data_IF_556314719284
#
_entry.id   IF_556314719284
#
_cell.length_a   1.000
_cell.length_b   1.000
_cell.length_c   1.000
_cell.angle_alpha   90.00
_cell.angle_beta   90.00
_cell.angle_gamma   90.00
#
_symmetry.space_group_name_H-M   'P 1'
#
loop_
_entity.id
_entity.type
_entity.pdbx_description
1 polymer ?
#
# COMPACT_ATOMS: atom_id res chain seq x y z
N UNK A 1 -0.35 2.25 9.66
CA UNK A 1 -0.75 4.53 10.53
C UNK A 1 -0.16 4.40 11.62
N UNK A 2 -0.99 3.27 12.48
CA UNK A 2 -1.34 4.13 13.89
C UNK A 2 0.19 4.25 14.34
N UNK A 3 1.52 3.05 14.06
CA UNK A 3 3.03 3.29 14.84
C UNK A 3 3.59 4.85 14.44
N UNK A 4 2.91 5.40 13.35
CA UNK A 4 3.22 6.65 12.67
C UNK A 4 2.76 7.42 13.29
N UNK A 5 1.40 7.61 13.27
CA UNK A 5 0.54 8.62 14.33
C UNK A 5 1.42 8.94 16.21
N UNK A 6 1.63 7.64 16.33
CA UNK A 6 2.15 7.77 17.87
C UNK A 6 3.67 8.44 18.13
N UNK A 7 4.22 7.87 17.05
CA UNK A 7 5.62 8.77 16.68
C UNK A 7 5.34 10.21 16.51
N UNK A 8 4.53 10.69 15.70
CA UNK A 8 4.10 11.90 15.54
C UNK A 8 3.59 12.50 16.84
N UNK A 9 2.64 12.13 17.44
CA UNK A 9 2.43 12.70 18.35
C UNK A 9 3.42 12.56 19.39
N UNK A 10 3.87 11.94 20.09
CA UNK A 10 4.92 11.61 21.00
C UNK A 10 6.35 12.77 20.79
N UNK A 11 7.10 12.48 19.64
CA UNK A 11 8.22 13.64 18.77
C UNK A 11 7.76 15.24 19.30
N UNK A 12 6.02 15.18 18.67
CA UNK A 12 5.73 16.85 18.82
C UNK A 12 5.45 17.12 20.71
N UNK A 13 4.67 16.36 21.31
CA UNK A 13 4.87 16.51 22.81
C UNK A 13 6.24 16.51 23.29
N UNK A 14 7.24 15.99 22.96
CA UNK A 14 8.47 15.98 23.32
C UNK A 14 9.37 17.37 23.00
N UNK A 15 8.91 18.11 22.31
CA UNK A 15 9.62 19.60 21.75
C UNK A 15 8.31 20.68 22.16
N UNK A 16 7.26 20.04 22.85
CA UNK A 16 6.31 21.41 23.53
C UNK A 16 5.56 21.43 22.87
N UNK A 17 5.15 20.75 21.63
CA UNK A 17 3.63 21.31 21.20
C UNK A 17 2.75 20.71 21.52
N UNK A 18 1.38 20.75 20.70
CA UNK A 18 0.19 20.34 20.94
C UNK A 18 -0.30 19.62 19.58
N UNK A 19 -0.40 18.15 20.27
CA UNK A 19 -0.87 17.89 18.62
C UNK A 19 -2.20 17.98 18.52
N UNK A 20 -2.87 17.71 17.73
CA UNK A 20 -4.49 17.61 17.16
C UNK A 20 -4.68 16.28 15.96
N UNK A 21 -5.03 14.98 16.42
CA UNK A 21 -5.99 14.11 15.49
C UNK A 21 -6.95 14.62 14.44
N UNK A 22 -7.24 14.76 13.14
CA UNK A 22 -7.97 14.88 12.37
C UNK A 22 -8.88 13.47 11.90
N UNK A 23 -9.86 13.19 12.34
CA UNK A 23 -10.69 12.01 11.96
C UNK A 23 -10.80 12.21 10.27
N UNK A 24 -11.38 10.86 10.09
CA UNK A 24 -11.40 10.74 8.74
C UNK A 24 -10.47 11.22 7.61
N UNK A 25 -9.91 11.70 7.94
CA UNK A 25 -9.13 12.40 6.55
C UNK A 25 -9.53 14.03 6.06
N UNK A 26 -9.34 14.26 4.95
CA UNK A 26 -9.75 15.38 4.90
C UNK A 26 -11.22 15.69 4.88
N UNK A 27 -12.14 14.53 4.85
CA UNK A 27 -13.79 15.21 5.38
C UNK A 27 -13.97 15.00 6.45
N UNK A 28 -13.07 15.17 7.06
CA UNK A 28 -13.30 15.70 9.01
C UNK A 28 -12.03 16.84 8.95
N UNK A 29 -11.36 17.04 7.84
CA UNK A 29 -10.63 18.41 8.08
C UNK A 29 -11.66 19.22 7.78
N UNK A 30 -12.17 19.32 6.69
CA UNK A 30 -13.73 20.26 6.58
C UNK A 30 -14.71 20.49 7.65
N UNK A 31 -14.64 19.33 8.11
CA UNK A 31 -16.39 18.86 9.25
C UNK A 31 -15.58 19.81 10.56
N UNK A 32 -14.12 20.08 10.28
CA UNK A 32 -13.42 20.13 12.00
C UNK A 32 -13.47 18.97 13.15
N UNK A 33 -13.81 18.20 12.49
CA UNK A 33 -13.58 16.58 13.02
C UNK A 33 -12.09 16.33 13.79
N UNK A 34 -11.93 17.36 15.17
CA UNK A 34 -10.69 17.56 15.38
C UNK A 34 -10.14 16.68 16.79
N UNK A 35 -9.78 15.88 17.52
CA UNK A 35 -9.69 15.77 18.54
C UNK A 35 -8.07 15.79 19.62
N UNK A 36 -7.85 16.40 19.99
CA UNK A 36 -7.09 16.01 20.76
C UNK A 36 -5.95 15.46 21.47
N UNK A 37 -4.71 14.52 20.98
CA UNK A 37 -4.04 13.82 21.08
C UNK A 37 -2.99 13.95 21.96
N UNK A 38 -2.93 13.68 23.50
CA UNK A 38 -1.91 13.47 24.21
C UNK A 38 -0.84 12.02 24.45
N UNK A 39 0.05 11.75 25.24
CA UNK A 39 0.91 10.71 25.11
C UNK A 39 0.00 9.49 25.51
N UNK A 40 -1.23 9.46 26.45
CA UNK A 40 -1.80 8.46 26.61
C UNK A 40 -2.98 8.08 25.93
N UNK A 41 -3.16 8.85 24.64
CA UNK A 41 -4.13 8.25 23.76
C UNK A 41 -3.33 7.87 22.23
N UNK A 42 -2.40 7.80 22.43
CA UNK A 42 -1.28 7.23 21.42
C UNK A 42 -0.83 5.82 22.02
N UNK A 43 -1.36 5.58 23.01
CA UNK A 43 -0.51 4.65 23.93
C UNK A 43 -1.19 3.25 23.74
N UNK A 44 -0.42 1.82 23.46
CA UNK A 44 -1.19 0.69 23.24
C UNK A 44 -1.65 0.64 21.78
N UNK A 45 -1.77 1.33 20.76
CA UNK A 45 -1.90 1.37 19.43
C UNK A 45 -0.52 1.32 18.47
N UNK A 46 0.26 0.76 19.00
CA UNK A 46 1.66 0.69 17.69
C UNK A 46 1.39 -0.85 17.22
N UNK A 47 0.56 -1.87 17.92
CA UNK A 47 0.38 -3.05 17.32
C UNK A 47 -0.99 -3.22 16.32
N UNK A 48 -1.66 -1.94 16.56
CA UNK A 48 -3.19 -2.33 16.07
C UNK A 48 -3.05 -1.59 14.72
N UNK A 49 -3.45 -2.63 13.49
CA UNK A 49 -3.96 -2.44 12.02
C UNK A 49 -4.68 -1.35 11.74
N UNK A 50 -4.72 -0.81 10.68
CA UNK A 50 -5.51 0.13 10.39
C UNK A 50 -5.03 1.54 10.37
N UNK A 51 -6.07 2.60 11.37
CA UNK A 51 -5.32 3.95 11.38
C UNK A 51 -7.14 4.31 13.17
N UNK A 52 -6.16 4.73 14.03
CA UNK A 52 -7.63 4.90 15.15
C UNK A 52 -8.16 6.42 14.90
N UNK A 53 -7.74 7.48 13.93
CA UNK A 53 -8.45 8.10 13.21
C UNK A 53 -9.46 8.00 12.06
N UNK A 54 -9.38 6.70 11.59
CA UNK A 54 -10.06 6.37 10.55
C UNK A 54 -9.95 7.30 9.39
N UNK A 55 -10.74 6.65 8.07
CA UNK A 55 -10.42 7.00 6.86
C UNK A 55 -11.54 8.03 6.09
N UNK A 56 -11.93 8.64 5.12
CA UNK A 56 -12.94 8.82 4.59
C UNK A 56 -11.98 9.46 3.01
N UNK A 57 -12.80 9.00 1.88
CA UNK A 57 -12.83 9.13 0.80
C UNK A 57 -13.27 10.71 0.82
N UNK A 58 -12.46 11.94 0.20
CA UNK A 58 -13.44 13.50 -0.39
C UNK A 58 -12.70 13.37 -1.53
N UNK A 59 -13.36 13.26 -2.59
CA UNK A 59 -13.77 13.54 -3.65
C UNK A 59 -13.76 14.90 -4.14
N UNK A 60 -14.25 15.89 -3.33
CA UNK A 60 -14.32 17.45 -3.99
C UNK A 60 -12.84 18.20 -3.27
N UNK A 61 -11.92 17.21 -2.76
CA UNK A 61 -10.92 17.95 -2.38
C UNK A 61 -10.02 18.02 -3.45
N UNK A 62 -9.70 17.93 -4.75
CA UNK A 62 -9.53 18.25 -5.72
C UNK A 62 -9.69 19.41 -5.94
N UNK A 63 -10.91 20.27 -5.81
CA UNK A 63 -11.45 21.63 -5.93
C UNK A 63 -10.48 22.74 -5.11
N UNK A 64 -10.42 23.90 -5.59
CA UNK A 64 -9.24 24.70 -4.67
C UNK A 64 -10.18 25.49 -3.84
N UNK A 65 -10.96 25.71 -4.05
CA UNK A 65 -12.27 26.05 -3.22
C UNK A 65 -12.90 25.45 -2.08
N UNK A 66 -12.14 24.21 -1.86
CA UNK A 66 -12.45 23.05 -0.51
C UNK A 66 -10.83 22.93 0.07
N UNK A 67 -10.16 22.90 -0.83
CA UNK A 67 -8.43 23.48 -0.45
C UNK A 67 -8.61 24.33 0.74
N UNK A 68 -8.72 25.44 -0.26
CA UNK A 68 -8.99 26.63 0.93
C UNK A 68 -10.16 27.40 2.01
N UNK A 69 -10.84 26.02 2.28
CA UNK A 69 -12.10 25.82 3.17
C UNK A 69 -11.02 25.24 4.24
N UNK A 70 -10.43 24.55 4.14
CA UNK A 70 -9.20 23.32 5.00
C UNK A 70 -8.73 24.05 5.98
N UNK A 71 -7.88 25.59 4.89
CA UNK A 71 -6.76 25.88 5.17
C UNK A 71 -7.32 27.06 6.07
N UNK A 72 -8.62 27.02 5.99
CA UNK A 72 -9.49 28.50 7.13
C UNK A 72 -9.84 27.59 8.28
N UNK A 73 -10.07 26.12 8.51
CA UNK A 73 -10.79 25.54 9.58
C UNK A 73 -9.21 25.24 10.27
N UNK A 74 -7.95 24.79 9.32
CA UNK A 74 -6.89 24.79 10.23
C UNK A 74 -6.66 26.26 11.20
N UNK A 75 -6.27 27.36 10.51
CA UNK A 75 -6.29 28.89 11.07
C UNK A 75 -7.16 29.20 11.73
N UNK A 76 -8.11 28.84 11.90
CA UNK A 76 -9.83 29.03 12.99
C UNK A 76 -9.29 27.89 14.14
N UNK A 77 -8.17 27.23 14.11
CA UNK A 77 -8.35 26.18 15.42
C UNK A 77 -6.49 26.42 16.04
N UNK A 78 -5.74 27.26 15.17
CA UNK A 78 -4.72 27.75 15.42
C UNK A 78 -3.58 26.66 15.16
N UNK A 79 -3.84 26.00 13.93
CA UNK A 79 -2.79 24.88 13.67
C UNK A 79 -1.98 25.12 12.76
N UNK A 80 -0.66 25.40 13.32
CA UNK A 80 0.45 25.37 12.63
C UNK A 80 1.01 24.69 11.07
N UNK A 81 1.11 23.60 10.93
CA UNK A 81 1.30 22.73 10.63
C UNK A 81 0.52 21.14 10.41
N UNK A 82 0.83 20.64 9.71
CA UNK A 82 -0.27 19.52 8.92
C UNK A 82 1.13 18.16 8.76
N UNK A 83 0.70 16.82 9.39
CA UNK A 83 1.49 15.85 8.98
C UNK A 83 0.43 15.06 8.12
N UNK A 84 0.23 14.68 6.81
CA UNK A 84 -0.54 13.64 5.93
C UNK A 84 0.54 12.34 5.77
N UNK A 85 -0.01 11.66 6.78
CA UNK A 85 -0.18 10.01 6.47
C UNK A 85 -0.96 9.42 5.66
N UNK A 86 -0.47 8.83 4.23
CA UNK A 86 -1.36 8.70 3.75
C UNK A 86 -0.44 8.18 2.00
N UNK A 87 -1.40 7.21 1.14
CA UNK A 87 -1.08 6.99 -0.54
C UNK A 87 -1.26 8.50 -1.33
N UNK A 88 -0.95 8.12 -2.31
CA UNK A 88 -0.97 9.12 -3.84
C UNK A 88 -2.22 10.28 -3.61
N UNK A 89 -3.05 9.40 -3.20
CA UNK A 89 -4.69 10.88 -3.65
C UNK A 89 -4.69 11.55 -1.91
N UNK A 90 -3.83 11.20 -0.61
CA UNK A 90 -3.42 11.84 0.22
C UNK A 90 -2.26 12.75 0.05
N UNK A 91 -1.04 12.24 -0.54
CA UNK A 91 0.26 13.23 -1.19
C UNK A 91 -0.36 14.39 -1.75
N UNK A 92 -1.19 13.92 -2.84
CA UNK A 92 -1.90 15.01 -3.74
C UNK A 92 -2.66 16.40 -3.03
N UNK A 93 -3.37 15.78 -2.16
CA UNK A 93 -4.29 16.79 -1.27
C UNK A 93 -2.84 17.62 -0.10
N UNK A 94 -1.98 16.92 0.21
CA UNK A 94 -0.84 17.26 1.03
C UNK A 94 -0.09 18.52 -0.10
N UNK A 95 0.34 18.42 -1.17
CA UNK A 95 0.68 18.98 -2.25
C UNK A 95 -0.32 20.40 -2.07
N UNK A 96 -1.58 20.22 -2.75
CA UNK A 96 -2.47 21.35 -2.88
C UNK A 96 -2.51 22.60 -2.10
N UNK A 97 -2.39 21.62 -0.43
CA UNK A 97 -2.26 22.68 0.58
C UNK A 97 -0.89 23.24 0.83
N UNK A 98 -0.06 22.59 0.75
CA UNK A 98 1.31 23.62 0.48
C UNK A 98 1.20 24.54 -1.00
N UNK A 99 1.09 24.17 -2.06
CA UNK A 99 0.48 25.15 -2.72
C UNK A 99 0.17 26.66 -2.67
N UNK A 100 -0.93 26.49 -2.10
CA UNK A 100 -1.41 27.14 -0.89
C UNK A 100 -0.50 28.33 -0.18
N UNK A 101 0.21 27.73 0.47
CA UNK A 101 1.23 28.46 1.44
C UNK A 101 0.84 27.51 2.83
N UNK A 102 0.23 27.04 3.13
CA UNK A 102 0.02 26.10 4.06
C UNK A 102 1.43 24.93 4.81
N UNK A 103 1.81 25.37 5.81
CA UNK A 103 3.10 23.93 6.18
C UNK A 103 2.45 22.75 6.48
N UNK A 104 3.06 21.48 5.37
CA UNK A 104 2.78 19.99 5.30
C UNK A 104 3.87 19.13 4.86
N UNK A 105 3.82 18.08 6.08
CA UNK A 105 4.65 16.87 5.85
C UNK A 105 3.94 15.93 5.61
N UNK A 106 4.42 14.66 4.12
CA UNK A 106 3.50 14.03 4.18
C UNK A 106 4.27 12.94 4.68
N UNK A 107 3.48 11.46 4.86
CA UNK A 107 4.30 10.55 5.34
C UNK A 107 3.75 9.44 4.53
N UNK A 108 4.61 8.63 3.60
CA UNK A 108 4.55 7.50 2.95
C UNK A 108 3.52 6.25 3.74
N UNK A 109 2.16 6.32 3.19
CA UNK A 109 1.71 4.67 3.79
C UNK A 109 0.68 4.45 2.99
N UNK A 110 0.94 3.36 2.11
CA UNK A 110 -0.14 2.29 1.72
C UNK A 110 0.13 1.21 1.27
N UNK A 111 -0.70 0.25 1.17
CA UNK A 111 -0.22 -1.52 1.03
C UNK A 111 0.28 -1.33 -0.74
N UNK A 112 -0.06 -0.73 -1.64
CA UNK A 112 0.07 -0.77 -2.90
C UNK A 112 1.36 -0.65 -3.33
N UNK A 113 2.44 0.12 -2.35
CA UNK A 113 3.60 0.66 -2.36
C UNK A 113 4.03 1.43 -3.33
N UNK A 114 3.13 2.29 -4.24
CA UNK A 114 3.22 2.88 -5.42
C UNK A 114 3.47 4.52 -5.45
N UNK A 115 3.79 4.83 -4.12
CA UNK A 115 4.12 6.60 -3.89
C UNK A 115 5.44 6.62 -4.49
N UNK A 116 5.73 7.40 -5.23
CA UNK A 116 7.10 8.10 -5.31
C UNK A 116 7.73 8.95 -4.52
N UNK A 117 8.98 8.56 -4.08
CA UNK A 117 9.80 9.40 -3.30
C UNK A 117 9.97 7.86 -1.45
N UNK A 118 10.05 6.62 -1.92
CA UNK A 118 9.69 5.58 -1.18
C UNK A 118 9.55 4.44 -1.42
N UNK A 119 11.22 3.77 -0.96
CA UNK A 119 11.42 2.30 -1.75
C UNK A 119 10.39 1.21 -1.02
N UNK A 120 9.39 1.78 0.00
CA UNK A 120 8.79 0.97 0.86
C UNK A 120 7.61 1.92 1.52
N UNK A 121 6.36 1.46 1.58
CA UNK A 121 5.28 2.45 2.28
C UNK A 121 4.85 1.63 3.24
N UNK A 122 4.52 2.53 4.69
CA UNK A 122 3.73 1.89 5.06
C UNK A 122 2.61 1.40 5.28
N UNK A 123 2.30 -0.10 5.57
CA UNK A 123 1.13 -1.63 5.24
C UNK A 123 1.43 -2.17 3.96
N UNK A 124 2.83 -2.01 3.37
CA UNK A 124 3.18 -3.05 1.93
C UNK A 124 4.03 -4.33 2.93
N UNK A 125 4.23 -4.05 3.85
CA UNK A 125 5.22 -5.42 4.47
C UNK A 125 3.91 -6.45 4.92
N UNK A 126 3.03 -5.80 6.07
CA UNK A 126 1.69 -6.56 6.59
C UNK A 126 0.75 -7.13 5.06
N UNK A 127 0.86 -6.47 4.21
CA UNK A 127 0.18 -6.25 2.89
C UNK A 127 0.25 -7.57 2.28
N UNK A 128 1.67 -7.84 2.60
CA UNK A 128 2.90 -8.76 1.59
C UNK A 128 2.66 -10.02 2.36
N UNK A 129 3.08 -10.33 3.89
CA UNK A 129 2.54 -11.28 4.64
C UNK A 129 1.56 -12.09 4.32
N UNK A 130 0.16 -11.28 4.68
CA UNK A 130 -1.04 -11.78 4.66
C UNK A 130 -1.31 -12.52 2.88
N UNK A 131 -0.65 -12.02 2.24
CA UNK A 131 -0.65 -13.03 0.59
C UNK A 131 -0.07 -14.22 0.56
N UNK A 132 1.50 -13.86 1.50
CA UNK A 132 2.20 -15.10 1.64
C UNK A 132 1.72 -16.14 2.42
N UNK A 133 0.95 -15.63 3.39
CA UNK A 133 0.49 -17.07 3.96
C UNK A 133 -0.68 -17.70 3.48
N UNK A 134 -1.36 -16.73 2.62
CA UNK A 134 -2.35 -17.38 2.25
C UNK A 134 -2.25 -18.48 0.64
N UNK A 135 -0.88 -17.89 0.22
CA UNK A 135 -0.12 -18.93 -0.86
C UNK A 135 0.65 -20.08 -0.04
N UNK A 136 0.85 -20.11 1.19
CA UNK A 136 1.40 -21.37 1.73
C UNK A 136 0.60 -21.91 2.07
N UNK A 137 -0.60 -21.51 2.55
CA UNK A 137 -1.94 -22.46 3.31
C UNK A 137 -2.41 -23.40 1.87
N UNK A 138 -2.62 -22.67 0.84
CA UNK A 138 -2.92 -23.19 -0.74
C UNK A 138 -1.78 -23.84 -0.82
N UNK A 139 -0.91 -24.16 -1.29
CA UNK A 139 0.47 -25.07 -1.49
C UNK A 139 -0.25 -26.32 -1.18
N UNK A 140 -0.45 -26.51 0.31
CA UNK A 140 -0.53 -27.26 0.97
C UNK A 140 -1.67 -28.42 0.73
N UNK A 141 -3.09 -27.55 0.66
CA UNK A 141 -4.00 -28.08 -0.67
C UNK A 141 -3.67 -28.79 -1.92
N UNK A 142 -2.91 -27.95 -2.80
CA UNK A 142 -2.85 -27.72 -3.98
C UNK A 142 -2.29 -29.23 -4.25
N UNK A 143 -1.20 -29.16 -3.26
CA UNK A 143 -0.39 -30.88 -3.12
C UNK A 143 -1.15 -31.86 -3.77
N UNK A 144 -2.46 -32.14 -1.99
CA UNK A 144 -3.29 -32.64 -1.83
C UNK A 144 -4.29 -33.27 -2.67
N UNK A 145 -4.46 -32.52 -3.96
CA UNK A 145 -5.78 -32.18 -4.92
C UNK A 145 -5.16 -32.55 -6.69
N UNK A 146 -3.72 -32.02 -6.73
CA UNK A 146 -3.23 -32.03 -8.04
C UNK A 146 -3.97 -30.78 -8.71
N UNK A 147 -4.46 -29.39 -8.02
CA UNK A 147 -5.29 -28.30 -8.89
C UNK A 147 -4.33 -27.58 -9.06
N UNK A 148 -4.72 -26.82 -10.20
CA UNK A 148 -4.08 -25.24 -10.11
C UNK A 148 -4.60 -24.24 -9.58
N UNK A 149 -4.09 -23.44 -8.84
CA UNK A 149 -5.06 -22.42 -8.15
C UNK A 149 -4.28 -20.69 -8.65
N UNK A 150 -5.58 -19.89 -8.68
CA UNK A 150 -5.20 -18.39 -8.69
C UNK A 150 -5.49 -17.53 -7.55
N UNK A 151 -4.23 -16.77 -7.03
CA UNK A 151 -4.41 -15.88 -5.51
C UNK A 151 -4.77 -14.53 -6.45
N UNK A 152 -5.95 -13.97 -6.17
CA UNK A 152 -5.57 -12.57 -6.63
C UNK A 152 -5.56 -11.59 -5.14
N UNK A 153 -4.68 -10.58 -5.53
CA UNK A 153 -4.59 -9.85 -4.61
C UNK A 153 -4.59 -8.50 -4.98
N UNK A 154 -4.51 -7.42 -3.83
CA UNK A 154 -4.65 -6.31 -4.20
C UNK A 154 -3.35 -5.22 -4.79
N UNK A 155 -3.64 -4.41 -4.86
CA UNK A 155 -2.65 -3.37 -5.20
C UNK A 155 -3.06 -2.07 -6.79
N UNK A 156 -4.35 -2.25 -6.82
CA UNK A 156 -4.86 -1.45 -7.81
C UNK A 156 -4.27 -1.65 -9.27
N UNK A 157 -3.71 -0.43 -9.57
CA UNK A 157 -2.87 -0.16 -10.92
C UNK A 157 -1.60 -0.57 -10.54
N UNK A 158 -1.16 -1.25 -9.25
CA UNK A 158 0.68 -1.80 -9.17
C UNK A 158 0.35 -3.01 -8.99
N UNK A 159 1.20 -3.71 -9.73
CA UNK A 159 1.48 -5.18 -9.62
C UNK A 159 2.45 -5.62 -8.43
N UNK A 160 2.92 -4.54 -7.63
CA UNK A 160 3.90 -5.00 -6.04
C UNK A 160 3.48 -5.89 -5.72
N UNK A 161 2.26 -6.22 -4.58
CA UNK A 161 2.24 -7.16 -4.13
C UNK A 161 1.85 -8.37 -4.74
N UNK A 162 1.62 -8.28 -6.11
CA UNK A 162 1.40 -10.06 -6.81
C UNK A 162 2.98 -9.91 -6.88
N UNK A 163 3.33 -9.06 -7.47
CA UNK A 163 4.94 -9.66 -8.02
C UNK A 163 6.26 -10.22 -6.56
N UNK A 164 5.82 -9.23 -5.61
CA UNK A 164 6.74 -9.59 -4.02
C UNK A 164 5.86 -10.88 -3.60
N UNK A 165 4.49 -11.10 -3.39
CA UNK A 165 4.08 -12.37 -2.88
C UNK A 165 4.38 -13.46 -3.77
N UNK A 166 4.52 -13.33 -5.24
CA UNK A 166 4.57 -14.37 -5.97
C UNK A 166 5.93 -15.15 -5.86
N UNK A 167 7.03 -14.00 -6.39
CA UNK A 167 8.64 -14.13 -6.06
C UNK A 167 8.63 -15.07 -4.55
N UNK A 168 8.14 -14.21 -3.65
CA UNK A 168 8.54 -14.97 -1.63
C UNK A 168 7.98 -16.30 -1.66
N UNK A 169 6.61 -16.51 -2.26
CA UNK A 169 6.02 -17.81 -2.39
C UNK A 169 6.55 -18.17 -3.50
N UNK A 170 7.21 -18.29 -4.20
CA UNK A 170 8.01 -19.61 -5.14
C UNK A 170 6.56 -19.98 -6.32
N UNK A 171 6.11 -19.19 -6.92
CA UNK A 171 4.31 -19.51 -8.07
C UNK A 171 4.83 -19.91 -9.23
N UNK A 172 4.56 -19.92 -9.72
CA UNK A 172 4.33 -20.70 -11.43
C UNK A 172 4.18 -19.56 -12.25
N UNK A 173 3.37 -18.65 -11.87
CA UNK A 173 2.97 -17.60 -12.74
C UNK A 173 2.65 -15.92 -12.12
N UNK A 174 3.07 -15.13 -12.91
CA UNK A 174 2.67 -14.26 -11.84
C UNK A 174 2.24 -13.03 -12.87
N UNK A 175 0.78 -12.06 -12.76
CA UNK A 175 0.19 -11.45 -13.83
C UNK A 175 0.32 -10.19 -12.91
N UNK A 176 0.59 -9.33 -13.47
CA UNK A 176 0.38 -7.85 -12.75
C UNK A 176 0.04 -6.46 -14.05
N UNK A 177 -0.74 -5.25 -13.62
CA UNK A 177 -1.20 -4.45 -14.78
C UNK A 177 -0.19 -3.60 -15.46
N UNK A 178 0.85 -3.87 -14.90
CA UNK A 178 2.52 -3.25 -15.89
C UNK A 178 2.36 -3.90 -16.82
N UNK A 179 2.27 -4.91 -17.30
CA UNK A 179 2.44 -5.92 -18.33
C UNK A 179 1.27 -6.39 -18.88
N UNK A 180 1.40 -6.22 -20.32
CA UNK A 180 -0.01 -6.64 -20.84
C UNK A 180 0.22 -8.39 -21.12
N UNK A 181 -1.00 -8.67 -20.64
CA UNK A 181 -1.19 -10.41 -20.45
C UNK A 181 -1.98 -10.95 -21.60
N UNK A 182 -1.31 -12.23 -21.93
CA UNK A 182 -2.17 -12.87 -22.62
C UNK A 182 -2.12 -14.07 -22.15
N UNK A 183 -3.80 -14.76 -22.13
CA UNK A 183 -4.08 -15.93 -21.34
C UNK A 183 -3.49 -16.92 -21.65
N UNK A 184 -3.14 -17.43 -22.97
CA UNK A 184 -2.50 -18.48 -23.75
C UNK A 184 -1.16 -18.54 -23.09
N UNK A 185 -0.38 -16.87 -22.55
CA UNK A 185 0.49 -16.98 -22.18
C UNK A 185 1.08 -17.24 -20.44
N UNK A 186 0.10 -17.40 -20.00
CA UNK A 186 0.15 -17.74 -18.31
C UNK A 186 -0.87 -19.33 -18.31
N UNK A 187 -1.47 -19.66 -19.78
CA UNK A 187 -1.47 -20.85 -19.70
C UNK A 187 -0.76 -22.31 -20.04
N UNK A 188 0.39 -22.00 -20.69
CA UNK A 188 2.16 -21.93 -21.11
C UNK A 188 2.62 -22.10 -20.16
N UNK A 189 2.54 -21.37 -19.17
CA UNK A 189 3.55 -20.80 -17.93
C UNK A 189 3.35 -22.13 -16.82
N UNK A 190 1.82 -21.97 -16.91
CA UNK A 190 1.42 -22.75 -15.66
C UNK A 190 1.09 -24.79 -16.34
N UNK A 191 0.98 -24.80 -17.19
CA UNK A 191 1.29 -26.27 -17.79
C UNK A 191 2.84 -26.84 -17.95
N UNK A 192 3.76 -25.88 -18.26
CA UNK A 192 5.02 -26.15 -18.12
C UNK A 192 5.38 -26.70 -16.62
N UNK A 193 4.52 -26.11 -15.43
CA UNK A 193 4.70 -26.14 -13.91
C UNK A 193 4.40 -27.76 -14.22
N UNK A 194 3.23 -28.47 -14.76
CA UNK A 194 3.33 -30.20 -14.86
C UNK A 194 3.89 -30.59 -15.54
N UNK A 195 3.91 -30.15 -16.89
CA UNK A 195 5.49 -30.92 -17.78
C UNK A 195 6.20 -31.27 -17.02
N UNK A 196 7.11 -30.68 -16.12
CA UNK A 196 8.04 -30.33 -15.55
C UNK A 196 8.23 -31.78 -14.35
N UNK A 197 7.03 -32.33 -14.14
CA UNK A 197 6.32 -33.10 -12.87
C UNK A 197 5.94 -32.72 -11.77
N UNK A 198 5.77 -31.59 -11.89
CA UNK A 198 4.71 -31.05 -10.26
C UNK A 198 3.74 -31.17 -10.27
N UNK A 199 2.70 -31.27 -9.32
CA UNK A 199 1.40 -32.07 -9.00
C UNK A 199 0.52 -30.87 -8.68
N UNK A 200 1.12 -29.92 -8.80
CA UNK A 200 -0.18 -28.11 -8.97
C UNK A 200 0.56 -27.30 -9.51
N UNK A 201 0.40 -26.36 -9.75
CA UNK A 201 0.72 -25.30 -10.15
C UNK A 201 -0.59 -23.87 -9.21
N UNK A 202 0.12 -22.68 -9.03
CA UNK A 202 -0.38 -21.67 -8.22
C UNK A 202 0.32 -20.54 -9.29
N UNK A 203 -0.83 -19.61 -9.65
CA UNK A 203 -0.33 -18.55 -10.34
C UNK A 203 -1.07 -17.09 -8.86
N UNK A 204 -0.43 -16.38 -8.99
CA UNK A 204 -0.37 -14.61 -8.50
C UNK A 204 -1.02 -13.90 -9.45
N UNK A 205 -2.03 -13.27 -9.03
CA UNK A 205 -2.62 -11.91 -9.87
C UNK A 205 -3.08 -10.80 -9.34
N UNK A 206 -2.16 -9.91 -9.88
CA UNK A 206 -2.93 -8.31 -9.47
C UNK A 206 -4.16 -8.31 -9.39
N UNK A 207 -5.56 -7.22 -8.74
CA UNK A 207 -6.60 -7.25 -9.22
C UNK A 207 -6.71 -6.32 -10.04
N UNK A 208 -5.87 -5.21 -10.35
CA UNK A 208 -5.75 -4.20 -11.58
C UNK A 208 -5.21 -5.03 -12.89
N UNK A 209 -4.84 -6.56 -13.04
CA UNK A 209 -4.29 -6.49 -14.42
C UNK A 209 -5.55 -6.50 -15.30
N UNK A 210 -5.57 -6.46 -16.80
CA UNK A 210 -6.35 -6.78 -17.64
C UNK A 210 -7.15 -7.74 -17.37
N UNK A 211 -6.43 -9.02 -16.91
CA UNK A 211 -7.12 -10.21 -16.92
C UNK A 211 -6.93 -10.72 -15.51
N UNK A 212 -8.14 -10.65 -14.54
CA UNK A 212 -8.28 -10.94 -13.45
C UNK A 212 -8.22 -12.61 -13.35
N UNK A 213 -7.93 -12.95 -12.32
CA UNK A 213 -7.87 -14.12 -11.95
C UNK A 213 -9.59 -14.47 -12.12
N UNK A 214 -10.69 -14.15 -12.21
CA UNK A 214 -11.64 -14.46 -12.54
C UNK A 214 -11.55 -14.60 -13.87
N UNK A 215 -11.61 -13.61 -14.54
CA UNK A 215 -11.14 -13.91 -16.00
C UNK A 215 -10.59 -14.84 -16.54
N UNK A 216 -9.11 -14.96 -16.24
CA UNK A 216 -8.22 -16.14 -16.13
C UNK A 216 -8.83 -17.80 -16.42
N UNK A 217 -9.42 -17.82 -14.98
CA UNK A 217 -10.10 -19.47 -14.52
C UNK A 217 -11.15 -19.09 -15.79
N UNK A 218 -11.69 -18.71 -15.99
CA UNK A 218 -13.45 -18.59 -16.91
C UNK A 218 -12.55 -19.09 -18.42
N UNK A 219 -11.73 -18.37 -18.69
CA UNK A 219 -10.92 -19.00 -19.61
C UNK A 219 -10.13 -20.40 -20.05
N UNK A 220 -9.21 -20.52 -18.80
CA UNK A 220 -8.98 -21.59 -18.41
C UNK A 220 -10.71 -23.19 -18.79
N UNK A 221 -11.60 -22.68 -18.11
CA UNK A 221 -12.88 -23.69 -17.98
C UNK A 221 -12.95 -23.79 -19.44
N UNK A 222 -13.34 -22.51 -20.76
CA UNK A 222 -14.16 -22.66 -21.81
C UNK A 222 -13.20 -23.59 -22.64
N UNK A 223 -11.77 -23.46 -22.81
CA UNK A 223 -10.52 -24.02 -23.29
C UNK A 223 -10.06 -25.41 -22.66
N UNK A 224 -10.57 -25.69 -21.09
CA UNK A 224 -10.51 -26.95 -20.72
C UNK A 224 -10.45 -28.50 -21.73
N UNK A 225 -10.47 -28.75 -22.78
CA UNK A 225 -10.50 -29.80 -23.32
C UNK A 225 -8.94 -30.05 -24.08
N UNK A 226 -8.63 -28.74 -24.17
CA UNK A 226 -7.27 -28.07 -24.69
C UNK A 226 -5.86 -28.06 -23.60
N UNK A 227 -6.16 -27.61 -22.46
CA UNK A 227 -5.31 -26.90 -21.56
C UNK A 227 -5.13 -28.21 -21.11
N UNK A 228 -6.51 -29.16 -20.42
CA UNK A 228 -6.23 -30.15 -19.88
C UNK A 228 -6.11 -30.18 -18.06
N UNK A 229 -6.89 -29.16 -17.34
CA UNK A 229 -7.09 -28.62 -16.40
C UNK A 229 -7.55 -27.45 -16.32
N UNK A 230 -8.38 -27.41 -14.84
CA UNK A 230 -9.13 -26.23 -14.41
C UNK A 230 -8.45 -25.77 -13.15
N UNK A 231 -8.25 -24.04 -12.94
CA UNK A 231 -8.13 -23.04 -11.93
C UNK A 231 -8.84 -23.37 -11.28
N UNK A 232 -8.71 -23.09 -9.74
CA UNK A 232 -9.26 -22.61 -8.84
C UNK A 232 -9.32 -21.23 -7.90
N UNK A 233 -10.08 -20.27 -7.90
CA UNK A 233 -9.80 -18.73 -7.65
C UNK A 233 -9.80 -18.81 -5.90
N UNK A 234 -9.04 -17.76 -5.76
CA UNK A 234 -9.07 -17.26 -4.53
C UNK A 234 -8.74 -16.11 -4.25
N UNK A 235 -9.72 -15.30 -3.72
CA UNK A 235 -9.43 -13.67 -4.12
C UNK A 235 -9.52 -12.93 -2.54
N UNK A 236 -8.57 -12.40 -2.29
CA UNK A 236 -7.69 -12.07 -0.55
C UNK A 236 -8.44 -11.00 -0.70
N UNK A 237 -8.27 -9.49 -1.45
CA UNK A 237 -9.28 -8.64 -1.04
C UNK A 237 -9.46 -8.15 0.15
N UNK A 238 -9.92 -7.51 0.30
CA UNK A 238 -9.79 -6.59 1.78
C UNK A 238 -9.54 -7.27 3.00
N UNK A 239 -8.98 -8.70 3.18
CA UNK A 239 -8.74 -8.86 4.34
C UNK A 239 -7.12 -8.52 4.19
N UNK A 240 -6.28 -8.51 3.06
CA UNK A 240 -5.29 -7.64 2.87
C UNK A 240 -4.59 -6.29 3.49
N UNK A 241 -6.04 -5.70 3.72
CA UNK A 241 -5.96 -4.68 4.97
C UNK A 241 -5.87 -4.85 5.98
N UNK A 242 -6.23 -5.58 6.48
CA UNK A 242 -6.28 -6.14 7.87
C UNK A 242 -5.01 -6.55 8.60
N UNK A 243 -5.54 -6.92 10.24
CA UNK A 243 -4.54 -7.48 10.75
C UNK A 243 -3.72 -6.39 11.59
N UNK A 244 -2.61 -7.57 12.46
CA UNK A 244 -1.79 -6.28 13.44
C UNK A 244 -0.29 -6.51 12.22
N UNK A 245 0.23 -5.16 12.47
CA UNK A 245 1.38 -4.79 11.26
C UNK A 245 2.87 -5.82 11.99
N UNK A 246 3.44 -5.93 11.00
CA UNK A 246 4.66 -6.75 11.57
C UNK A 246 6.01 -5.96 12.38
N UNK A 247 6.98 -6.40 12.86
CA UNK A 247 8.46 -5.63 13.31
C UNK A 247 8.47 -4.38 12.06
N UNK A 248 8.30 -5.14 11.02
CA UNK A 248 9.23 -4.22 9.70
C UNK A 248 8.48 -2.68 9.79
N UNK A 249 6.85 -2.96 9.39
CA UNK A 249 5.93 -1.70 9.22
C UNK A 249 5.74 -0.72 10.65
N UNK A 250 5.56 -1.16 12.06
CA UNK A 250 6.07 -0.71 13.17
C UNK A 250 7.08 0.27 13.49
N UNK A 251 8.60 -0.74 12.71
CA UNK A 251 9.45 0.38 12.63
C UNK A 251 9.53 1.25 11.66
N UNK A 252 9.22 1.14 10.44
CA UNK A 252 8.75 1.98 9.45
C UNK A 252 8.03 3.22 9.51
N UNK A 253 7.01 3.06 10.21
CA UNK A 253 6.27 3.97 10.56
C UNK A 253 6.65 4.39 11.91
N UNK A 254 7.21 3.83 12.91
CA UNK A 254 7.97 5.15 13.86
C UNK A 254 8.82 5.84 13.23
N UNK A 255 9.83 5.39 12.52
CA UNK A 255 11.15 6.39 11.86
C UNK A 255 10.16 7.49 11.37
N UNK A 256 9.71 6.98 10.11
CA UNK A 256 8.82 7.93 9.28
C UNK A 256 8.19 9.57 9.89
N UNK A 257 7.02 8.86 11.09
CA UNK A 257 6.50 9.89 11.80
C UNK A 257 7.60 10.22 12.55
N UNK A 258 8.70 10.12 13.23
CA UNK A 258 9.45 10.85 13.96
C UNK A 258 10.55 11.79 13.32
N UNK A 259 10.77 11.09 11.88
CA UNK A 259 11.25 12.08 10.66
C UNK A 259 10.43 13.00 10.09
N UNK A 260 9.60 13.07 10.13
CA UNK A 260 8.06 14.27 9.95
C UNK A 260 8.59 15.36 11.24
N UNK A 261 8.30 14.90 12.31
CA UNK A 261 8.08 16.06 13.31
C UNK A 261 9.88 16.96 12.98
N UNK A 262 10.84 16.08 12.85
CA UNK A 262 12.36 16.19 12.81
C UNK A 262 12.41 17.39 11.52
N UNK A 263 11.30 17.34 9.99
CA UNK A 263 11.38 18.37 8.99
C UNK A 263 10.53 19.20 9.14
N UNK A 264 9.62 19.59 10.53
CA UNK A 264 8.23 20.52 10.78
C UNK A 264 9.25 21.45 11.81
N UNK A 265 10.39 20.84 12.75
CA UNK A 265 11.15 21.62 13.94
C UNK A 265 12.35 22.31 12.93
N UNK A 266 12.65 21.82 11.89
CA UNK A 266 13.64 22.51 11.25
C UNK A 266 13.26 23.68 10.08
N UNK A 267 11.43 23.67 10.38
CA UNK A 267 10.93 24.68 8.89
C UNK A 267 10.99 24.03 7.64
N UNK A 268 11.45 22.89 7.48
CA UNK A 268 11.36 21.76 6.17
C UNK A 268 10.02 21.45 6.08
N UNK A 269 8.93 22.27 5.11
CA UNK A 269 7.47 21.70 4.37
C UNK A 269 7.61 21.24 2.81
N UNK A 270 6.46 20.93 2.41
CA UNK A 270 6.50 21.17 1.13
C UNK A 270 6.49 19.60 0.67
N UNK A 271 7.02 18.66 1.82
CA UNK A 271 7.58 17.09 1.14
C UNK A 271 7.18 16.23 1.92
N UNK A 272 7.53 14.75 1.30
CA UNK A 272 7.32 13.96 1.44
C UNK A 272 8.47 13.12 2.66
N UNK A 273 8.13 12.91 3.58
CA UNK A 273 9.02 11.83 4.10
C UNK A 273 9.10 10.24 3.87
N UNK A 274 9.73 9.82 3.31
CA UNK A 274 9.89 7.87 2.52
C UNK A 274 11.33 7.42 3.38
N UNK A 275 11.29 6.21 2.62
CA UNK A 275 12.48 5.52 2.85
C UNK A 275 13.25 5.13 2.03
N UNK A 276 14.37 5.76 1.50
CA UNK A 276 15.10 5.84 0.35
C UNK A 276 16.80 5.14 1.07
N UNK A 277 17.55 4.07 0.42
CA UNK A 277 18.76 3.91 0.49
C UNK A 277 18.66 3.72 2.11
N UNK A 278 17.51 2.85 2.72
CA UNK A 278 17.90 2.74 4.34
C UNK A 278 17.89 3.64 4.97
N UNK A 279 17.52 4.88 4.72
CA UNK A 279 17.24 5.88 5.34
C UNK A 279 15.96 6.67 5.65
N UNK A 280 15.80 7.39 6.22
CA UNK A 280 14.49 8.47 6.60
C UNK A 280 14.96 9.61 5.49
N UNK A 281 14.46 9.62 4.29
CA UNK A 281 14.68 10.71 3.24
C UNK A 281 13.14 11.74 3.12
N UNK A 282 13.68 12.52 2.44
CA UNK A 282 12.59 13.77 1.88
C UNK A 282 12.68 13.80 0.35
N UNK A 283 11.41 13.71 -0.07
CA UNK A 283 11.19 14.44 -1.54
C UNK A 283 10.25 15.54 -1.81
N UNK A 284 9.64 16.50 -2.33
CA UNK A 284 8.84 17.28 -2.61
C UNK A 284 8.08 16.70 -3.04
N UNK A 285 6.72 17.71 -2.27
CA UNK A 285 5.78 16.92 -2.45
C UNK A 285 5.08 17.03 -3.97
N UNK A 286 5.61 18.52 -4.40
CA UNK A 286 5.58 19.05 -6.29
C UNK A 286 6.23 17.30 -7.08
N UNK A 287 6.82 16.35 -6.50
CA UNK A 287 7.75 15.69 -7.63
C UNK A 287 6.77 14.62 -6.98
N UNK A 288 6.00 14.34 -5.89
CA UNK A 288 5.18 13.27 -5.72
C UNK A 288 4.34 13.08 -6.49
N UNK A 289 2.98 14.33 -6.45
CA UNK A 289 1.82 14.71 -6.99
C UNK A 289 2.21 14.65 -8.32
N UNK A 290 1.32 13.11 -8.82
CA UNK A 290 1.32 13.20 -10.25
C UNK A 290 2.49 12.14 -11.47
N UNK A 291 3.27 11.25 -9.93
CA UNK A 291 4.30 10.42 -9.65
C UNK A 291 3.42 9.04 -9.37
N UNK A 292 3.93 8.12 -10.39
CA UNK A 292 3.88 6.57 -9.38
C UNK A 292 5.27 6.13 -9.67
N UNK A 293 5.51 4.89 -8.51
CA UNK A 293 6.66 4.49 -8.37
C UNK A 293 6.69 3.35 -9.43
N UNK A 294 7.49 3.41 -10.38
CA UNK A 294 7.25 2.32 -11.20
C UNK A 294 7.64 0.70 -10.37
N UNK A 295 7.03 -0.34 -11.16
CA UNK A 295 7.78 -1.58 -10.55
C UNK A 295 8.49 -1.87 -11.23
N UNK A 296 9.95 -2.74 -10.41
CA UNK A 296 10.93 -3.48 -10.75
C UNK A 296 10.36 -4.35 -11.66
N UNK A 297 10.59 -4.27 -12.94
CA UNK A 297 10.76 -5.40 -13.99
C UNK A 297 11.57 -6.72 -14.03
N UNK A 298 12.67 -6.42 -13.48
CA UNK A 298 13.88 -7.02 -13.03
C UNK A 298 13.37 -8.68 -11.89
N UNK A 299 12.81 -8.01 -11.11
CA UNK A 299 12.31 -9.26 -10.52
C UNK A 299 11.16 -10.08 -10.65
N UNK A 300 10.51 -9.22 -11.72
CA UNK A 300 9.50 -9.82 -12.67
C UNK A 300 9.94 -11.36 -13.55
N UNK A 301 11.39 -10.77 -14.01
CA UNK A 301 12.08 -11.64 -14.72
C UNK A 301 12.72 -12.39 -14.12
N UNK A 302 13.13 -12.23 -12.87
CA UNK A 302 13.71 -13.23 -11.56
C UNK A 302 12.63 -14.36 -11.55
N UNK A 303 11.53 -14.15 -11.48
CA UNK A 303 10.36 -14.80 -10.77
C UNK A 303 9.93 -15.75 -12.42
N UNK A 304 10.20 -15.58 -12.98
CA UNK A 304 10.17 -16.34 -14.58
C UNK A 304 11.60 -17.34 -14.81
N UNK A 305 12.29 -16.91 -14.12
CA UNK A 305 13.56 -17.84 -14.21
C UNK A 305 13.29 -18.60 -13.14
N UNK A 306 13.10 -18.05 -12.06
CA UNK A 306 12.96 -19.20 -10.82
C UNK A 306 11.68 -19.68 -10.71
N UNK A 307 10.47 -19.77 -11.88
CA UNK A 307 9.64 -20.56 -11.55
C UNK A 307 9.88 -21.88 -12.67
N UNK A 308 11.00 -22.07 -13.35
CA UNK A 308 11.46 -23.12 -14.50
C UNK A 308 12.45 -24.26 -13.44
#
# INVERSE_FOLDING_TARGET
>A
MNAAIRAVVRSGIERGWTALGVRRGYTGLLAADLVPLGARDVGGIIQLGGTMLHSARCLTFTEEATQRQAIDVLRRHEIEALVVIGGNGSQAGAHALSRLGFPVVGIASTIDNDVYGSEITIGADTALTIALEAIDRLKTTAVSHQRGFLVEVMGRDSGYLALMAGLAGGVDAIVVPEVETDPESIATELRAAYDRGKAHAIGVVAEGAPYNAEMLARYFHEHRARLGFELRVTTLGHVQRGGSPGAFDRLLGTRLGAGAVDRLARGEHGVLVGWLRSEVATTPLAEVAGRRKALDMRLLELARVLAK
#
